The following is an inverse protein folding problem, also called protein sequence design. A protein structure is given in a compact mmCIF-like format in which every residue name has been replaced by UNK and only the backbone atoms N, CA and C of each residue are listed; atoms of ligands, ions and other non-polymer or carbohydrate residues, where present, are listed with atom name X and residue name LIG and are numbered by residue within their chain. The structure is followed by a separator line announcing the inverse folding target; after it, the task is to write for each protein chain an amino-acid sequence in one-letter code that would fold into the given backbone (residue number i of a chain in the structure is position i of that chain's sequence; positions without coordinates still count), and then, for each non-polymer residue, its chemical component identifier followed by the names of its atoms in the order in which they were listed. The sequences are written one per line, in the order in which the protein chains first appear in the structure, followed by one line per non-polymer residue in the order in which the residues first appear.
data_IF_407542045269
#
_entry.id   IF_407542045269
#
_cell.length_a   1.000
_cell.length_b   1.000
_cell.length_c   1.000
_cell.angle_alpha   90.00
_cell.angle_beta   90.00
_cell.angle_gamma   90.00
#
_symmetry.space_group_name_H-M   'P 1'
#
loop_
_entity.id
_entity.type
_entity.pdbx_description
1 polymer ?
#
# COMPACT_ATOMS: atom_id res chain seq x y z
N UNK A 1 -17.91 -85.23 20.35
CA UNK A 1 -19.17 -84.85 19.63
C UNK A 1 -18.48 -82.94 19.82
N UNK A 2 -18.45 -82.76 18.41
CA UNK A 2 -18.68 -81.33 17.61
C UNK A 2 -18.24 -81.15 16.48
N UNK A 3 -19.13 -80.29 15.82
CA UNK A 3 -19.44 -80.68 14.14
C UNK A 3 -18.16 -79.69 12.87
N UNK A 4 -18.65 -80.47 11.82
CA UNK A 4 -18.38 -79.87 10.49
C UNK A 4 -19.59 -78.34 10.61
N UNK A 5 -19.22 -77.36 10.01
CA UNK A 5 -18.48 -77.17 8.54
C UNK A 5 -19.17 -75.25 8.09
N UNK A 6 -18.31 -74.61 7.67
CA UNK A 6 -17.29 -74.54 6.76
C UNK A 6 -16.74 -72.93 6.28
N UNK A 7 -16.16 -72.59 5.13
CA UNK A 7 -15.53 -71.32 4.67
C UNK A 7 -17.04 -70.36 4.84
N UNK A 8 -16.35 -69.07 4.54
CA UNK A 8 -16.65 -68.58 3.30
C UNK A 8 -15.49 -66.81 3.45
N UNK A 9 -15.56 -66.73 2.48
CA UNK A 9 -14.34 -65.49 1.72
C UNK A 9 -14.72 -63.56 2.00
N UNK A 10 -14.24 -63.44 3.12
CA UNK A 10 -14.56 -62.13 3.24
C UNK A 10 -13.37 -60.92 2.93
N UNK A 11 -13.18 -60.26 1.72
CA UNK A 11 -12.36 -59.79 0.95
C UNK A 11 -11.42 -58.42 1.94
N UNK A 12 -10.24 -58.55 1.61
CA UNK A 12 -8.84 -57.25 1.65
C UNK A 12 -9.90 -56.23 1.62
N UNK A 13 -10.93 -55.16 2.12
CA UNK A 13 -11.49 -54.23 1.43
C UNK A 13 -10.33 -52.88 2.35
N UNK A 14 -9.86 -52.91 1.24
CA UNK A 14 -9.01 -51.52 1.65
C UNK A 14 -9.16 -50.00 2.11
N UNK A 15 -8.66 -50.02 2.88
CA UNK A 15 -9.74 -48.97 3.86
C UNK A 15 -8.57 -47.60 3.46
N UNK A 16 -9.56 -46.91 2.54
CA UNK A 16 -9.26 -45.70 1.59
C UNK A 16 -9.64 -44.69 2.57
N UNK A 17 -8.43 -44.28 3.28
CA UNK A 17 -8.85 -42.76 4.22
C UNK A 17 -9.27 -41.71 3.23
N UNK A 18 -10.35 -41.41 4.06
CA UNK A 18 -11.24 -39.93 2.79
C UNK A 18 -10.34 -38.94 3.04
N UNK A 19 -10.09 -38.69 1.58
CA UNK A 19 -9.35 -37.28 1.57
C UNK A 19 -10.41 -35.55 1.37
N UNK A 20 -11.08 -35.90 2.85
CA UNK A 20 -11.92 -34.94 3.24
C UNK A 20 -11.04 -33.86 4.89
N UNK A 21 -10.01 -34.74 5.05
CA UNK A 21 -9.51 -34.06 6.45
C UNK A 21 -8.26 -32.90 5.58
N UNK A 22 -7.59 -32.88 4.51
CA UNK A 22 -6.84 -32.21 3.95
C UNK A 22 -7.43 -30.94 3.56
N UNK A 23 -8.83 -30.86 2.97
CA UNK A 23 -9.72 -30.15 2.90
C UNK A 23 -10.17 -29.10 4.01
N UNK A 24 -10.48 -30.08 4.93
CA UNK A 24 -11.12 -29.31 6.78
C UNK A 24 -9.92 -28.64 7.12
N UNK A 25 -8.59 -29.37 7.03
CA UNK A 25 -7.48 -28.39 7.72
C UNK A 25 -6.92 -27.48 7.11
N UNK A 26 -7.17 -27.17 5.70
CA UNK A 26 -6.64 -25.93 4.99
C UNK A 26 -7.92 -24.77 5.20
N UNK A 27 -9.01 -25.06 5.26
CA UNK A 27 -10.15 -24.39 5.60
C UNK A 27 -10.36 -23.60 6.81
N UNK A 28 -9.25 -24.80 7.86
CA UNK A 28 -9.57 -24.08 9.41
C UNK A 28 -8.16 -23.26 9.34
N UNK A 29 -7.08 -23.46 8.53
CA UNK A 29 -5.84 -22.68 8.43
C UNK A 29 -5.96 -21.13 7.92
N UNK A 30 -7.03 -21.00 7.05
CA UNK A 30 -7.21 -19.60 5.98
C UNK A 30 -7.83 -19.36 6.81
N UNK A 31 -9.41 -20.24 7.82
CA UNK A 31 -9.88 -19.03 8.59
C UNK A 31 -8.82 -18.43 9.60
N UNK A 32 -7.94 -19.45 10.50
CA UNK A 32 -7.27 -18.64 11.11
C UNK A 32 -6.48 -17.75 10.66
N UNK A 33 -5.79 -17.76 9.90
CA UNK A 33 -4.84 -16.50 9.02
C UNK A 33 -5.90 -15.29 8.46
N UNK A 34 -7.18 -15.61 8.59
CA UNK A 34 -8.15 -14.29 8.06
C UNK A 34 -8.64 -13.89 9.60
N UNK A 35 -8.41 -14.46 10.66
CA UNK A 35 -9.01 -14.13 11.78
C UNK A 35 -7.48 -13.10 12.46
N UNK A 36 -6.17 -13.64 12.28
CA UNK A 36 -5.44 -12.87 12.60
C UNK A 36 -5.03 -11.71 11.63
N UNK A 37 -5.64 -11.71 10.46
CA UNK A 37 -5.62 -10.45 9.52
C UNK A 37 -6.33 -9.54 10.07
N UNK A 38 -7.59 -9.98 10.09
CA UNK A 38 -8.70 -8.95 10.64
C UNK A 38 -8.24 -8.06 11.89
N UNK A 39 -7.94 -9.36 13.10
CA UNK A 39 -7.01 -8.91 13.97
C UNK A 39 -6.03 -7.68 13.92
N UNK A 40 -5.19 -7.86 13.33
CA UNK A 40 -4.27 -6.84 12.71
C UNK A 40 -4.96 -5.69 12.34
N UNK A 41 -5.62 -5.67 11.28
CA UNK A 41 -6.79 -4.29 10.51
C UNK A 41 -7.37 -3.46 11.77
N UNK A 42 -7.83 -4.39 12.74
CA UNK A 42 -8.42 -3.47 13.73
C UNK A 42 -7.57 -3.47 14.54
N UNK A 43 -6.16 -3.29 15.18
CA UNK A 43 -5.43 -2.70 15.57
C UNK A 43 -4.53 -1.68 14.77
N UNK A 44 -4.67 -1.74 13.89
CA UNK A 44 -3.82 -0.64 13.51
C UNK A 44 -5.45 0.74 12.76
N UNK A 45 -6.49 0.55 13.39
CA UNK A 45 -7.50 1.22 12.85
C UNK A 45 -8.37 1.36 11.30
N UNK A 46 -7.91 0.36 10.62
CA UNK A 46 -7.60 0.42 9.82
C UNK A 46 -9.27 1.36 8.70
N UNK A 47 -10.24 0.14 9.63
CA UNK A 47 -11.45 0.43 8.93
C UNK A 47 -12.61 1.40 9.81
N UNK A 48 -11.57 2.00 10.82
CA UNK A 48 -11.85 3.48 11.60
C UNK A 48 -12.24 4.55 10.74
N UNK A 49 -13.83 5.00 10.77
CA UNK A 49 -13.93 6.03 10.18
C UNK A 49 -13.77 6.92 10.67
N UNK A 50 -12.54 7.39 10.00
CA UNK A 50 -11.91 8.34 10.12
C UNK A 50 -12.58 10.18 9.28
N UNK A 51 -12.98 11.11 10.22
CA UNK A 51 -14.01 12.16 9.96
C UNK A 51 -13.10 13.06 8.64
N UNK A 52 -12.32 12.27 8.18
CA UNK A 52 -11.33 13.10 6.61
C UNK A 52 -11.24 12.16 6.10
N UNK A 53 -11.29 12.32 4.61
CA UNK A 53 -11.01 11.08 3.91
C UNK A 53 -9.59 11.12 3.05
N UNK A 54 -8.82 10.70 4.27
CA UNK A 54 -7.59 10.52 4.04
C UNK A 54 -7.25 9.32 3.66
N UNK A 55 -6.53 9.21 2.28
CA UNK A 55 -5.47 7.75 2.19
C UNK A 55 -4.89 7.48 2.47
N UNK A 56 -4.76 6.00 2.82
CA UNK A 56 -3.40 5.33 3.12
C UNK A 56 -3.12 4.42 2.20
N UNK A 57 -1.36 4.35 2.23
CA UNK A 57 -0.56 3.49 1.34
C UNK A 57 -0.58 1.89 2.56
N UNK A 58 -0.88 1.08 2.07
CA UNK A 58 -0.52 -0.32 2.52
C UNK A 58 0.82 -0.57 2.17
N UNK A 59 1.51 -0.50 1.56
CA UNK A 59 3.15 -0.92 0.99
C UNK A 59 4.04 -0.38 1.93
N UNK A 60 3.75 1.55 1.57
CA UNK A 60 4.78 2.06 2.73
C UNK A 60 4.27 2.28 3.85
N UNK A 61 2.99 2.40 4.38
CA UNK A 61 2.12 3.00 5.82
C UNK A 61 2.38 3.96 5.77
N UNK A 62 2.43 5.44 4.68
CA UNK A 62 2.12 6.70 4.89
C UNK A 62 1.02 6.64 4.26
N UNK A 63 0.27 8.09 4.97
CA UNK A 63 -0.88 8.65 4.66
C UNK A 63 -0.68 9.99 3.82
N UNK A 64 -2.04 9.73 2.83
CA UNK A 64 -1.88 10.93 2.03
C UNK A 64 -2.27 12.34 2.25
N UNK A 65 -1.32 13.20 1.81
CA UNK A 65 -1.67 14.81 2.03
C UNK A 65 -3.29 15.12 1.24
N UNK A 66 -3.41 16.03 1.42
CA UNK A 66 -4.88 16.32 0.99
C UNK A 66 -4.79 16.78 -0.48
N UNK A 67 -4.10 16.94 -1.20
CA UNK A 67 -3.65 17.54 -2.62
C UNK A 67 -3.62 16.17 -3.30
N UNK A 68 -3.18 15.03 -2.48
CA UNK A 68 -2.86 13.33 -3.11
C UNK A 68 -4.36 13.15 -3.43
N UNK A 69 -4.94 13.34 -2.01
CA UNK A 69 -6.44 12.37 -2.10
C UNK A 69 -7.52 13.09 -2.84
N UNK A 70 -7.27 14.17 -3.14
CA UNK A 70 -8.35 15.33 -4.03
C UNK A 70 -7.41 14.06 -5.55
N UNK A 71 -6.74 14.71 -6.02
CA UNK A 71 -5.79 13.96 -6.99
C UNK A 71 -6.26 12.85 -7.48
N UNK A 72 -6.65 12.02 -6.39
CA UNK A 72 -6.23 10.26 -6.96
C UNK A 72 -7.86 10.35 -6.82
N UNK A 73 -8.75 10.89 -6.09
CA UNK A 73 -10.21 10.13 -6.03
C UNK A 73 -11.12 11.31 -7.51
N UNK A 74 -10.77 12.69 -7.49
CA UNK A 74 -11.29 13.37 -8.53
C UNK A 74 -10.45 12.74 -10.02
N UNK A 75 -9.42 12.03 -9.83
CA UNK A 75 -8.95 11.79 -11.22
C UNK A 75 -9.40 11.01 -12.56
N UNK A 76 -10.56 10.16 -12.10
CA UNK A 76 -11.64 9.54 -13.17
C UNK A 76 -12.49 10.78 -13.98
N UNK A 77 -13.07 11.55 -13.00
CA UNK A 77 -13.74 12.63 -13.27
C UNK A 77 -12.94 13.99 -14.51
N UNK A 78 -11.99 14.06 -13.27
CA UNK A 78 -10.68 15.32 -14.41
C UNK A 78 -10.72 15.02 -15.74
N UNK A 79 -10.21 13.33 -16.03
CA UNK A 79 -9.74 12.52 -16.94
C UNK A 79 -11.18 12.96 -18.41
N UNK A 80 -12.36 12.43 -17.54
CA UNK A 80 -13.36 12.45 -18.41
C UNK A 80 -13.82 14.07 -18.71
N UNK A 81 -13.73 15.27 -18.05
CA UNK A 81 -13.84 16.09 -18.16
C UNK A 81 -13.17 16.28 -19.53
N UNK A 82 -11.21 16.76 -19.36
CA UNK A 82 -10.24 17.01 -20.37
C UNK A 82 -10.61 16.17 -21.67
N UNK A 83 -11.43 14.92 -21.88
CA UNK A 83 -11.39 14.50 -22.76
C UNK A 83 -12.76 14.81 -23.95
N UNK A 84 -13.39 15.35 -22.74
CA UNK A 84 -14.76 16.02 -23.25
C UNK A 84 -14.52 17.53 -23.25
N UNK A 85 -13.51 18.11 -23.30
CA UNK A 85 -12.98 19.72 -23.60
C UNK A 85 -12.05 19.15 -24.50
N UNK A 86 -11.62 18.49 -24.61
CA UNK A 86 -10.45 18.22 -26.12
C UNK A 86 -11.41 17.95 -27.34
N UNK A 87 -12.24 17.13 -27.20
CA UNK A 87 -13.77 16.67 -27.97
C UNK A 87 -14.03 17.84 -28.37
N UNK A 88 -14.82 18.92 -28.18
CA UNK A 88 -15.70 20.16 -28.04
C UNK A 88 -15.23 21.32 -28.86
N UNK A 89 -13.57 21.31 -28.51
CA UNK A 89 -12.21 22.06 -29.06
C UNK A 89 -11.98 21.76 -30.80
N UNK A 90 -12.06 20.55 -30.76
CA UNK A 90 -11.71 20.20 -32.14
C UNK A 90 -12.88 19.96 -33.34
N UNK A 91 -14.74 19.55 -32.25
CA UNK A 91 -15.37 19.26 -33.11
C UNK A 91 -16.38 20.86 -33.40
N UNK A 92 -16.27 21.32 -32.60
CA UNK A 92 -16.93 22.91 -32.68
C UNK A 92 -16.33 24.06 -33.22
N UNK A 93 -14.74 23.91 -32.63
CA UNK A 93 -13.95 25.38 -32.25
C UNK A 93 -13.11 25.32 -33.79
N UNK A 94 -13.30 24.26 -34.86
CA UNK A 94 -12.17 23.94 -36.24
C UNK A 94 -10.65 24.46 -35.79
N UNK A 95 -10.00 24.91 -34.41
CA UNK A 95 -8.81 24.93 -33.87
C UNK A 95 -7.49 24.20 -35.00
N UNK A 96 -7.17 25.01 -35.19
CA UNK A 96 -5.44 24.13 -36.32
C UNK A 96 -5.02 23.20 -35.58
N UNK A 97 -4.94 22.67 -34.54
CA UNK A 97 -4.53 21.97 -33.79
C UNK A 97 -4.95 20.45 -33.85
N UNK A 98 -5.99 20.10 -35.40
CA UNK A 98 -6.70 19.00 -35.11
C UNK A 98 -6.03 17.71 -34.70
N UNK A 99 -4.83 17.84 -35.33
CA UNK A 99 -3.89 16.65 -35.28
C UNK A 99 -2.98 16.52 -33.53
N UNK A 100 -3.10 17.64 -33.23
CA UNK A 100 -2.49 17.70 -31.60
C UNK A 100 -2.97 16.25 -30.94
N UNK A 101 -2.09 15.93 -30.11
CA UNK A 101 -2.49 14.72 -29.08
C UNK A 101 -3.17 14.90 -27.69
N UNK A 102 -4.37 14.81 -26.76
CA UNK A 102 -4.60 14.64 -26.37
C UNK A 102 -3.37 14.96 -24.97
N UNK A 103 -2.94 16.13 -24.24
CA UNK A 103 -2.32 16.21 -22.75
C UNK A 103 -2.60 15.26 -22.23
N UNK A 104 -1.45 14.84 -21.66
CA UNK A 104 -1.36 13.40 -20.31
C UNK A 104 -1.46 14.53 -19.24
N UNK A 105 -2.17 14.53 -18.22
CA UNK A 105 -2.51 14.68 -16.78
C UNK A 105 -1.55 14.36 -16.29
N UNK A 106 -0.63 14.51 -15.39
CA UNK A 106 0.30 14.17 -14.08
C UNK A 106 -0.37 14.94 -12.99
N UNK A 107 -1.16 13.49 -12.23
CA UNK A 107 -2.09 13.71 -11.22
C UNK A 107 -0.68 13.37 -10.10
N UNK A 108 -1.04 14.25 -8.63
CA UNK A 108 -0.25 13.36 -7.65
C UNK A 108 -0.92 12.16 -7.33
N UNK A 109 0.14 11.40 -6.61
CA UNK A 109 0.32 10.37 -6.23
C UNK A 109 1.15 10.00 -5.17
N UNK A 110 1.45 8.77 -3.90
CA UNK A 110 2.04 8.95 -3.02
C UNK A 110 3.51 8.76 -3.65
N UNK A 111 4.00 8.72 -4.93
CA UNK A 111 4.94 8.77 -5.15
C UNK A 111 5.54 10.22 -5.11
N UNK A 112 5.12 10.91 -4.84
CA UNK A 112 4.91 12.51 -4.87
C UNK A 112 5.11 13.21 -3.23
N UNK A 113 4.71 12.20 -2.56
CA UNK A 113 5.49 12.11 -0.81
C UNK A 113 7.19 12.56 -0.59
N UNK A 114 7.86 11.74 -1.33
CA UNK A 114 9.46 11.61 -1.03
C UNK A 114 9.70 12.36 -2.63
N UNK A 115 9.10 13.42 -3.50
CA UNK A 115 9.52 14.36 -4.42
C UNK A 115 10.00 15.54 -3.46
N UNK A 116 11.51 15.87 -3.55
CA UNK A 116 11.79 17.26 -2.93
C UNK A 116 11.07 18.28 -4.45
N UNK A 117 11.29 19.43 -3.68
CA UNK A 117 11.07 20.85 -4.47
C UNK A 117 11.96 21.03 -4.81
N UNK A 118 12.64 20.81 -6.30
CA UNK A 118 13.81 20.85 -6.58
C UNK A 118 13.19 22.67 -7.10
N UNK A 119 14.07 23.46 -6.22
CA UNK A 119 14.14 25.31 -6.49
C UNK A 119 15.23 25.38 -7.80
N UNK A 120 14.58 25.85 -8.70
CA UNK A 120 15.31 26.33 -9.67
C UNK A 120 15.64 27.77 -9.44
N UNK A 121 16.62 28.16 -8.53
CA UNK A 121 17.17 29.44 -8.72
C UNK A 121 18.46 29.21 -7.78
N UNK A 122 19.38 29.82 -9.07
CA UNK A 122 20.95 29.86 -9.09
C UNK A 122 21.40 30.45 -7.45
N UNK A 123 21.60 29.16 -6.54
CA UNK A 123 23.00 29.57 -5.40
C UNK A 123 23.35 28.12 -4.76
N UNK A 124 24.53 27.51 -5.12
CA UNK A 124 24.69 26.15 -4.88
C UNK A 124 23.83 25.45 -3.49
N UNK A 125 23.02 24.43 -4.35
CA UNK A 125 22.62 23.48 -3.42
C UNK A 125 23.63 22.95 -2.70
N UNK A 126 23.63 23.24 -1.79
CA UNK A 126 24.66 22.29 -0.57
C UNK A 126 23.33 20.72 -0.39
N UNK A 127 23.83 19.66 -1.11
CA UNK A 127 23.28 18.84 -0.90
C UNK A 127 23.18 17.73 0.44
N UNK A 128 22.50 18.17 1.91
CA UNK A 128 22.28 18.17 2.60
C UNK A 128 21.86 16.82 3.03
N UNK A 129 22.97 15.81 2.76
CA UNK A 129 22.34 14.21 2.62
C UNK A 129 21.98 13.70 4.32
N UNK A 130 21.08 13.96 4.76
CA UNK A 130 21.05 13.44 5.97
C UNK A 130 21.30 12.00 5.99
N UNK A 131 22.50 12.38 7.20
CA UNK A 131 23.16 11.14 7.42
C UNK A 131 22.85 10.29 8.24
N UNK A 132 22.04 8.88 7.84
CA UNK A 132 20.95 7.80 8.31
C UNK A 132 21.89 7.21 9.67
N UNK A 133 23.31 7.19 9.87
CA UNK A 133 23.95 6.74 11.08
C UNK A 133 24.06 8.00 11.59
N UNK A 134 23.85 8.95 11.41
CA UNK A 134 24.23 10.18 12.59
C UNK A 134 22.29 10.18 13.38
N UNK A 135 21.57 10.21 12.24
CA UNK A 135 20.06 10.43 12.80
C UNK A 135 19.80 9.22 13.32
N UNK A 136 19.83 7.72 13.58
CA UNK A 136 19.86 6.48 14.10
C UNK A 136 20.80 6.70 15.35
N UNK A 137 21.83 7.50 15.60
CA UNK A 137 22.33 7.86 16.74
C UNK A 137 22.01 8.57 17.54
N UNK A 138 21.38 9.41 16.66
CA UNK A 138 20.95 10.78 17.87
C UNK A 138 19.07 10.34 18.14
N UNK A 139 18.55 9.68 17.96
CA UNK A 139 17.37 8.23 17.66
C UNK A 139 17.76 7.43 19.23
N UNK A 140 18.51 6.97 18.98
CA UNK A 140 19.09 6.08 20.22
C UNK A 140 19.49 6.79 21.48
N UNK A 141 20.24 8.11 21.58
CA UNK A 141 20.62 8.44 22.26
C UNK A 141 19.67 9.56 23.02
N UNK A 142 18.38 9.61 22.71
CA UNK A 142 17.35 10.33 22.82
C UNK A 142 16.42 9.46 23.87
N UNK A 143 16.24 8.31 23.08
CA UNK A 143 15.69 6.95 23.91
C UNK A 143 16.52 6.66 24.82
N UNK A 144 17.58 6.73 25.30
CA UNK A 144 18.12 6.29 26.38
C UNK A 144 19.07 7.32 27.31
N UNK A 145 18.52 8.41 27.26
CA UNK A 145 18.06 9.45 28.14
C UNK A 145 19.47 10.76 28.07
N UNK A 146 20.47 10.13 26.88
CA UNK A 146 21.73 10.97 27.03
C UNK A 146 21.22 12.07 27.03
N UNK A 147 21.82 13.54 27.43
CA UNK A 147 21.33 14.67 26.89
C UNK A 147 22.52 14.86 25.64
N UNK A 148 22.40 15.06 24.70
CA UNK A 148 22.77 15.38 23.18
C UNK A 148 23.35 17.21 23.62
N UNK A 149 24.55 17.46 24.04
CA UNK A 149 25.38 18.54 24.06
C UNK A 149 25.36 19.48 22.27
N UNK A 150 24.66 19.84 21.96
CA UNK A 150 24.51 20.64 20.59
C UNK A 150 25.96 22.06 20.77
N UNK A 151 27.17 21.38 20.92
CA UNK A 151 28.17 22.67 20.33
C UNK A 151 28.02 23.45 19.19
N UNK A 152 27.39 24.01 18.88
CA UNK A 152 27.03 25.16 18.54
C UNK A 152 28.67 25.58 18.28
N UNK A 153 29.61 26.07 17.80
CA UNK A 153 30.72 26.49 17.94
C UNK A 153 30.53 27.63 17.58
N UNK A 154 30.84 29.16 18.18
CA UNK A 154 30.55 30.11 18.03
C UNK A 154 31.78 30.46 17.51
N UNK A 155 32.19 30.91 16.15
CA UNK A 155 33.25 31.39 15.76
C UNK A 155 32.47 33.25 16.00
N UNK A 156 33.42 33.63 16.52
CA UNK A 156 33.79 34.74 16.73
C UNK A 156 35.41 35.12 16.19
#
# INVERSE_FOLDING_TARGET
MKSFNQNDDDKDIGIFKNRSDGTRLRVSSEEECIKKMMQRFGSYDIFGVHEENRLFSIASKDVATNDITDDLLTFKCRGQTLLKEFAERRLKEQNDEFYAPILKVQSKTFAYLYKEPVSKKQKVTKILKANRKLMQRLFNADNSGRAVKNSIGTST
#
